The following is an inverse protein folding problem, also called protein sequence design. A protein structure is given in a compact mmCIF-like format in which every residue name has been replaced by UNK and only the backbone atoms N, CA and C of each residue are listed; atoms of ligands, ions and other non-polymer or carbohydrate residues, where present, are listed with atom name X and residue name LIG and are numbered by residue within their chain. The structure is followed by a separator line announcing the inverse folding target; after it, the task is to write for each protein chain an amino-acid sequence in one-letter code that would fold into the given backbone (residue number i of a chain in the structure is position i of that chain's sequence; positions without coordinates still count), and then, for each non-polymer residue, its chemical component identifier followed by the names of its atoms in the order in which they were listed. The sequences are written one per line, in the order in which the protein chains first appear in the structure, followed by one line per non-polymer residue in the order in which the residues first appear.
data_IF_985092549151
#
_entry.id   IF_985092549151
#
_cell.length_a   1.000
_cell.length_b   1.000
_cell.length_c   1.000
_cell.angle_alpha   90.00
_cell.angle_beta   90.00
_cell.angle_gamma   90.00
#
_symmetry.space_group_name_H-M   'P 1'
#
loop_
_entity.id
_entity.type
_entity.pdbx_description
1 polymer ?
#
# COMPACT_ATOMS: atom_id res chain seq x y z
N UNK A 1 -14.41 -4.48 -8.96
CA UNK A 1 -15.18 -5.66 -9.85
C UNK A 1 -13.84 -6.23 -9.95
N UNK A 2 -13.32 -7.40 -9.16
CA UNK A 2 -11.50 -7.87 -9.67
C UNK A 2 -11.67 -9.07 -10.59
N UNK A 3 -12.08 -8.58 -12.08
CA UNK A 3 -12.06 -9.84 -12.78
C UNK A 3 -10.76 -9.79 -13.34
N UNK A 4 -10.41 -11.34 -13.77
CA UNK A 4 -8.64 -11.74 -14.36
C UNK A 4 -8.48 -10.54 -14.92
N UNK A 5 -9.68 -10.29 -15.93
CA UNK A 5 -9.30 -9.31 -17.11
C UNK A 5 -8.26 -8.06 -16.46
N UNK A 6 -8.70 -7.34 -15.73
CA UNK A 6 -8.73 -6.60 -14.92
C UNK A 6 -7.14 -6.47 -14.56
N UNK A 7 -6.84 -7.48 -13.94
CA UNK A 7 -5.32 -7.65 -13.49
C UNK A 7 -4.37 -8.33 -14.09
N UNK A 8 -4.76 -9.14 -15.24
CA UNK A 8 -4.15 -8.84 -16.79
C UNK A 8 -3.56 -7.84 -17.15
N UNK A 9 -4.70 -7.08 -17.64
CA UNK A 9 -4.49 -5.72 -17.98
C UNK A 9 -3.67 -4.20 -16.85
N UNK A 10 -3.26 -4.68 -15.77
CA UNK A 10 -2.79 -3.72 -14.69
C UNK A 10 -1.29 -4.76 -14.54
N UNK A 11 -1.26 -6.07 -14.60
CA UNK A 11 -0.08 -6.55 -15.06
C UNK A 11 0.72 -6.51 -15.88
N UNK A 12 -0.24 -6.20 -17.34
CA UNK A 12 1.06 -5.39 -18.53
C UNK A 12 1.36 -3.80 -18.32
N UNK A 13 0.66 -3.37 -17.74
CA UNK A 13 0.76 -1.77 -17.59
C UNK A 13 2.07 -1.95 -17.02
N UNK A 14 2.08 -2.39 -15.51
CA UNK A 14 3.16 -2.16 -14.67
C UNK A 14 4.04 -2.77 -15.11
N UNK A 15 4.34 -4.07 -15.90
CA UNK A 15 5.43 -4.96 -16.34
C UNK A 15 5.87 -3.62 -17.33
N UNK A 16 5.25 -2.51 -18.39
CA UNK A 16 5.86 -2.09 -19.05
C UNK A 16 6.32 -0.57 -18.77
N UNK A 17 5.85 -0.31 -17.40
CA UNK A 17 5.85 1.32 -17.07
C UNK A 17 5.99 1.17 -15.34
N UNK A 18 6.11 0.30 -14.55
CA UNK A 18 5.87 0.11 -13.16
C UNK A 18 4.92 1.03 -12.64
N UNK A 19 5.06 0.80 -11.35
CA UNK A 19 3.76 1.34 -10.73
C UNK A 19 3.83 3.09 -10.44
N UNK A 20 2.72 3.33 -11.88
CA UNK A 20 3.36 4.59 -11.78
C UNK A 20 1.67 5.75 -10.73
N UNK A 21 1.52 4.78 -9.97
CA UNK A 21 0.52 5.81 -9.08
C UNK A 21 1.08 4.87 -8.03
N UNK A 22 1.36 5.21 -6.58
CA UNK A 22 1.93 4.67 -5.59
C UNK A 22 0.80 3.96 -4.84
N UNK A 23 1.21 3.17 -4.08
CA UNK A 23 -0.05 2.30 -2.95
C UNK A 23 0.16 3.56 -1.92
N UNK A 24 -0.88 3.39 -1.44
CA UNK A 24 -1.36 4.16 -0.14
C UNK A 24 -1.06 3.42 1.41
N UNK A 25 0.02 4.29 1.62
CA UNK A 25 -0.06 3.33 3.80
C UNK A 25 -0.53 4.40 4.09
N UNK A 26 -1.71 4.00 4.71
CA UNK A 26 -2.27 4.84 6.31
C UNK A 26 -1.44 4.22 7.15
N UNK A 27 -1.03 5.39 8.46
CA UNK A 27 -0.83 4.89 9.75
C UNK A 27 -1.30 5.61 10.70
N UNK A 28 -1.34 5.35 11.72
CA UNK A 28 -1.43 5.97 12.78
C UNK A 28 -0.69 5.05 14.48
N UNK A 29 -0.85 5.28 15.81
CA UNK A 29 -0.20 4.54 17.01
C UNK A 29 -0.36 3.34 16.73
N UNK A 30 -1.87 3.00 16.57
CA UNK A 30 -2.48 2.04 17.02
C UNK A 30 -2.91 0.72 15.98
N UNK A 31 -2.91 1.52 14.87
CA UNK A 31 -2.84 0.79 13.57
C UNK A 31 -2.19 0.66 12.05
N UNK A 32 -2.52 0.52 11.14
CA UNK A 32 -2.21 0.60 9.84
C UNK A 32 -2.80 0.29 8.67
N UNK A 33 -3.31 0.81 7.61
CA UNK A 33 -3.91 0.01 6.19
C UNK A 33 -3.29 0.37 5.18
N UNK A 34 -3.14 -0.54 3.92
CA UNK A 34 -2.35 -0.46 2.87
C UNK A 34 -3.91 -0.56 1.73
N UNK A 35 -4.08 0.20 0.99
CA UNK A 35 -4.71 0.32 -0.36
C UNK A 35 -3.80 -0.02 -1.38
N UNK A 36 -4.63 -0.62 -2.59
CA UNK A 36 -3.94 -1.35 -3.82
C UNK A 36 -3.90 -2.44 -3.48
N UNK A 37 -3.93 -3.03 -3.08
CA UNK A 37 -4.37 -4.74 -2.62
C UNK A 37 -4.12 -5.29 -4.39
N UNK A 38 -4.35 -5.16 -5.47
CA UNK A 38 -4.34 -5.23 -6.90
C UNK A 38 -2.80 -4.76 -7.47
N UNK A 39 -2.51 -3.82 -7.08
CA UNK A 39 -1.10 -3.36 -7.39
C UNK A 39 -0.12 -3.95 -6.26
N UNK A 40 -0.05 -4.74 -5.79
CA UNK A 40 0.38 -5.08 -4.34
C UNK A 40 0.12 -6.90 -5.40
N UNK A 41 -0.56 -7.34 -5.62
CA UNK A 41 -1.14 -8.86 -5.84
C UNK A 41 -0.33 -9.10 -7.52
N UNK A 42 -0.22 -7.58 -8.10
CA UNK A 42 0.70 -7.68 -9.35
C UNK A 42 2.06 -7.62 -9.34
N UNK A 43 2.43 -6.67 -8.45
CA UNK A 43 3.81 -6.54 -8.29
C UNK A 43 4.77 -7.76 -7.52
N UNK A 44 3.66 -8.82 -6.83
CA UNK A 44 4.11 -10.04 -6.87
C UNK A 44 4.36 -11.09 -7.57
N UNK A 45 3.03 -10.93 -8.48
CA UNK A 45 3.20 -11.50 -9.78
C UNK A 45 4.44 -11.51 -10.76
N UNK A 46 4.71 -10.07 -10.22
CA UNK A 46 5.80 -9.79 -11.45
C UNK A 46 7.25 -10.32 -10.57
N UNK A 47 7.28 -10.31 -9.62
CA UNK A 47 8.69 -10.46 -9.01
C UNK A 47 9.10 -9.29 -8.57
N UNK A 48 8.36 -8.07 -8.27
CA UNK A 48 9.03 -7.01 -7.59
C UNK A 48 9.45 -7.02 -6.27
N UNK A 49 10.33 -6.57 -5.94
CA UNK A 49 11.28 -6.54 -4.74
C UNK A 49 10.76 -5.51 -3.95
N UNK A 50 10.47 -4.11 -4.59
CA UNK A 50 10.11 -3.07 -3.70
C UNK A 50 8.84 -2.07 -5.19
N UNK A 51 7.76 -1.70 -3.87
CA UNK A 51 6.79 -0.72 -4.66
C UNK A 51 6.45 0.33 -4.15
N UNK A 52 6.50 1.84 -4.84
CA UNK A 52 6.36 2.83 -4.54
C UNK A 52 5.11 3.64 -3.83
N UNK A 53 5.20 3.48 -2.34
CA UNK A 53 4.17 4.08 -1.04
C UNK A 53 4.30 5.61 -1.32
N UNK A 54 2.95 6.02 -1.24
CA UNK A 54 2.68 7.65 -0.11
C UNK A 54 2.27 6.93 1.37
N UNK A 55 3.06 7.57 2.24
CA UNK A 55 2.87 7.40 3.40
C UNK A 55 1.90 8.16 3.88
N UNK A 56 0.94 8.10 4.66
CA UNK A 56 0.16 9.09 5.19
C UNK A 56 -0.24 8.57 6.85
N UNK A 57 -0.62 9.95 7.25
CA UNK A 57 -0.81 9.95 8.74
C UNK A 57 -2.65 9.80 9.16
N UNK A 58 -2.98 8.79 9.87
CA UNK A 58 -4.63 8.70 10.09
C UNK A 58 -4.58 9.33 11.54
N UNK A 59 -5.95 9.40 11.55
CA UNK A 59 -6.77 9.50 12.95
C UNK A 59 -7.03 7.92 13.38
N UNK A 60 -6.80 8.25 15.08
CA UNK A 60 -7.38 7.06 15.45
C UNK A 60 -8.55 6.27 15.38
N UNK A 61 -9.47 6.94 15.04
CA UNK A 61 -11.00 6.92 15.13
C UNK A 61 -11.78 7.47 13.70
N UNK A 62 -12.32 6.77 13.08
CA UNK A 62 -12.96 5.79 13.34
C UNK A 62 -11.96 4.23 13.09
N UNK A 63 -11.70 3.70 13.40
CA UNK A 63 -11.10 2.31 12.81
C UNK A 63 -10.93 1.38 11.57
N UNK A 64 -10.67 1.50 10.54
CA UNK A 64 -10.88 1.04 9.04
C UNK A 64 -10.80 -0.54 9.64
N UNK A 65 -12.21 -1.31 8.87
CA UNK A 65 -12.10 -2.80 9.86
C UNK A 65 -11.38 -3.73 8.99
N UNK A 66 -10.26 -3.17 8.00
CA UNK A 66 -9.24 -3.76 7.36
C UNK A 66 -7.94 -3.42 7.91
N UNK A 67 -8.14 -2.56 8.94
CA UNK A 67 -6.97 -2.02 9.37
C UNK A 67 -5.70 -3.28 10.74
N UNK A 68 -4.58 -3.22 10.19
CA UNK A 68 -3.66 -3.98 10.97
C UNK A 68 -3.42 -3.26 12.22
N UNK A 69 -3.00 -4.08 13.40
CA UNK A 69 -2.51 -3.76 14.49
C UNK A 69 -0.79 -2.73 14.04
N UNK A 70 -0.54 -1.77 14.18
CA UNK A 70 0.65 -1.17 14.45
C UNK A 70 1.58 -1.93 15.40
N UNK A 71 2.83 -1.79 15.31
CA UNK A 71 3.79 -1.51 16.37
C UNK A 71 4.94 -0.36 16.40
N UNK A 72 4.82 -0.28 17.57
CA UNK A 72 5.83 1.15 18.10
C UNK A 72 6.83 1.48 17.15
N UNK A 73 7.62 0.43 17.02
CA UNK A 73 8.62 0.30 16.43
C UNK A 73 8.46 0.70 14.61
N UNK A 74 7.49 0.17 13.97
CA UNK A 74 6.98 0.56 12.84
C UNK A 74 6.40 1.93 12.73
N UNK A 75 5.55 2.48 13.73
CA UNK A 75 5.31 4.26 13.79
C UNK A 75 6.25 4.89 13.42
N UNK A 76 7.61 4.86 14.21
CA UNK A 76 8.59 5.61 14.27
C UNK A 76 9.34 5.79 12.95
N UNK A 77 9.41 4.84 12.08
CA UNK A 77 9.96 4.74 10.94
C UNK A 77 8.79 5.46 9.72
N UNK A 78 6.84 5.41 9.87
CA UNK A 78 6.80 5.94 9.28
C UNK A 78 6.40 7.14 9.47
N UNK A 79 6.55 7.71 10.54
CA UNK A 79 6.25 9.17 11.11
C UNK A 79 7.52 10.13 10.13
N UNK A 80 8.70 8.96 10.33
CA UNK A 80 10.20 9.62 10.00
C UNK A 80 9.79 9.93 7.96
N UNK A 81 8.93 8.83 7.51
CA UNK A 81 8.48 8.66 6.03
C UNK A 81 7.49 9.61 5.70
N UNK A 82 6.49 10.09 6.62
CA UNK A 82 5.66 10.76 6.23
C UNK A 82 5.52 12.69 6.44
N UNK A 83 7.05 12.57 6.97
CA UNK A 83 7.36 14.41 6.82
C UNK A 83 8.71 14.77 5.47
N UNK A 84 8.39 13.90 4.56
CA UNK A 84 9.29 14.38 3.51
C UNK A 84 8.54 14.22 2.26
#
# INVERSE_FOLDING_TARGET
MDTPRHLDALAEDIARHGIRTPLRLGFCEEFGTIEGNHRIAVALRLGLTTVPVTVVREPNTPRPAHARPGRAADFAVLAAAAGK
#
